data_IF_083127215417
#
_entry.id   IF_083127215417
#
_cell.length_a   1.000
_cell.length_b   1.000
_cell.length_c   1.000
_cell.angle_alpha   90.00
_cell.angle_beta   90.00
_cell.angle_gamma   90.00
#
_symmetry.space_group_name_H-M   'P 1'
#
loop_
_entity.id
_entity.type
_entity.pdbx_description
1 polymer ?
#
# COMPACT_ATOMS: atom_id res chain seq x y z
N UNK A 1 11.19 31.37 -58.55
CA UNK A 1 9.76 31.77 -58.24
C UNK A 1 9.31 30.91 -56.59
N UNK A 2 9.59 31.21 -55.77
CA UNK A 2 9.83 31.21 -53.97
C UNK A 2 9.12 28.91 -53.73
N UNK A 3 10.72 29.09 -53.09
CA UNK A 3 10.81 27.93 -52.17
C UNK A 3 10.24 27.55 -50.98
N UNK A 4 9.21 26.75 -50.64
CA UNK A 4 8.42 26.70 -49.26
C UNK A 4 9.45 26.53 -48.20
N UNK A 5 9.92 27.06 -47.26
CA UNK A 5 10.30 27.23 -45.86
C UNK A 5 9.23 26.61 -44.68
N UNK A 6 9.41 25.13 -45.20
CA UNK A 6 8.66 24.78 -43.38
C UNK A 6 9.07 25.33 -42.43
N UNK A 7 8.74 25.91 -41.72
CA UNK A 7 9.55 26.50 -40.47
C UNK A 7 9.26 25.22 -39.32
N UNK A 8 10.23 24.42 -39.08
CA UNK A 8 10.04 23.56 -37.68
C UNK A 8 10.11 24.24 -36.74
N UNK A 9 9.02 23.53 -35.90
CA UNK A 9 8.76 24.29 -34.46
C UNK A 9 9.59 23.69 -33.58
N UNK A 10 10.50 23.83 -32.76
CA UNK A 10 11.16 23.83 -31.79
C UNK A 10 10.62 23.47 -31.00
N UNK A 11 9.72 22.13 -30.41
CA UNK A 11 9.12 21.66 -29.10
C UNK A 11 10.30 21.83 -28.01
N UNK A 12 9.58 22.66 -26.89
CA UNK A 12 10.72 22.70 -25.69
C UNK A 12 10.46 21.63 -25.36
N UNK A 13 11.51 21.30 -24.63
CA UNK A 13 11.64 20.04 -23.44
C UNK A 13 10.80 20.27 -22.37
N UNK A 14 9.76 19.68 -22.53
CA UNK A 14 9.09 20.24 -20.44
C UNK A 14 10.12 19.32 -19.63
N UNK A 15 9.88 19.98 -18.90
CA UNK A 15 10.98 19.50 -17.88
C UNK A 15 11.02 18.18 -17.51
N UNK A 16 12.63 18.05 -16.83
CA UNK A 16 12.68 16.47 -16.87
C UNK A 16 12.60 16.39 -15.58
N UNK A 17 11.39 15.29 -15.33
CA UNK A 17 11.53 14.80 -14.29
C UNK A 17 13.16 14.01 -13.89
N UNK A 18 13.34 14.49 -12.72
CA UNK A 18 14.58 13.63 -12.45
C UNK A 18 14.73 11.99 -11.94
N UNK A 19 15.03 11.45 -12.99
CA UNK A 19 15.03 9.57 -13.16
C UNK A 19 15.07 9.27 -11.87
N UNK A 20 16.29 9.97 -10.68
CA UNK A 20 16.06 9.54 -9.44
C UNK A 20 14.47 9.23 -8.37
N UNK A 21 13.61 9.80 -8.39
CA UNK A 21 12.51 9.77 -8.05
C UNK A 21 12.01 8.80 -7.83
N UNK A 22 11.47 8.45 -9.50
CA UNK A 22 10.90 7.55 -9.61
C UNK A 22 11.45 6.40 -9.38
N UNK A 23 12.50 5.82 -9.30
CA UNK A 23 13.43 4.55 -8.73
C UNK A 23 12.90 4.29 -7.37
N UNK A 24 13.19 5.36 -6.71
CA UNK A 24 12.96 5.20 -5.57
C UNK A 24 11.65 4.60 -4.67
N UNK A 25 10.79 4.60 -5.21
CA UNK A 25 9.58 3.96 -4.19
C UNK A 25 9.22 2.43 -5.15
N UNK A 26 10.26 1.57 -5.90
CA UNK A 26 10.10 0.59 -6.42
C UNK A 26 10.88 -0.51 -5.68
N UNK A 27 9.16 -1.87 -5.12
CA UNK A 27 9.54 -2.81 -4.46
C UNK A 27 9.88 -4.12 -5.61
N UNK A 28 10.79 -4.42 -5.32
CA UNK A 28 11.43 -5.64 -6.21
C UNK A 28 11.76 -6.98 -5.31
N UNK A 29 10.66 -8.06 -5.72
CA UNK A 29 10.40 -9.43 -5.33
C UNK A 29 11.01 -10.80 -6.15
N UNK A 30 11.71 -11.69 -5.50
CA UNK A 30 12.10 -12.68 -6.07
C UNK A 30 11.07 -13.37 -5.59
N UNK A 31 10.21 -14.36 -6.61
CA UNK A 31 9.23 -15.28 -6.46
C UNK A 31 8.90 -16.26 -7.55
N UNK A 32 8.69 -17.64 -7.31
CA UNK A 32 8.39 -18.36 -7.92
C UNK A 32 7.35 -18.74 -9.18
N UNK A 33 7.83 -18.70 -10.63
CA UNK A 33 7.29 -18.60 -11.96
C UNK A 33 5.73 -18.99 -11.87
N UNK A 34 4.85 -19.71 -10.73
CA UNK A 34 3.75 -20.37 -10.72
C UNK A 34 3.31 -19.33 -9.96
N UNK A 35 3.50 -19.50 -8.79
CA UNK A 35 2.64 -18.09 -7.89
C UNK A 35 2.71 -16.37 -8.54
N UNK A 36 3.48 -16.26 -10.02
CA UNK A 36 3.79 -14.93 -11.05
C UNK A 36 2.11 -15.50 -12.26
N UNK A 37 2.11 -16.83 -12.20
CA UNK A 37 0.85 -17.13 -13.02
C UNK A 37 -0.48 -17.08 -12.40
N UNK A 38 -0.21 -17.35 -11.23
CA UNK A 38 -1.67 -17.55 -10.30
C UNK A 38 -2.07 -16.10 -10.42
N UNK A 39 -1.00 -14.91 -9.48
CA UNK A 39 -1.54 -13.45 -9.26
C UNK A 39 -1.97 -13.07 -11.07
N UNK A 40 -1.25 -13.41 -12.10
CA UNK A 40 -1.74 -12.73 -13.35
C UNK A 40 -3.51 -13.11 -13.79
N UNK A 41 -3.58 -14.53 -13.08
CA UNK A 41 -4.77 -15.06 -13.63
C UNK A 41 -5.92 -14.20 -12.57
N UNK A 42 -5.62 -14.02 -11.87
CA UNK A 42 -6.54 -13.37 -10.97
C UNK A 42 -6.75 -11.44 -10.75
N UNK A 43 -5.64 -11.47 -10.87
CA UNK A 43 -5.66 -9.91 -11.75
C UNK A 43 -6.36 -9.57 -13.10
N UNK A 44 -6.61 -10.71 -14.27
CA UNK A 44 -7.39 -10.81 -14.87
C UNK A 44 -8.69 -11.05 -14.57
N UNK A 45 -9.27 -11.84 -13.77
CA UNK A 45 -10.57 -11.89 -12.98
C UNK A 45 -10.63 -10.47 -12.95
N UNK A 46 -10.40 -10.01 -12.09
CA UNK A 46 -10.50 -8.37 -11.73
C UNK A 46 -10.16 -7.43 -12.60
N UNK A 47 -10.16 -7.46 -13.91
CA UNK A 47 -10.05 -6.83 -15.03
C UNK A 47 -9.11 -5.35 -14.45
N UNK A 48 -7.35 -5.98 -13.75
CA UNK A 48 -6.63 -4.92 -13.48
C UNK A 48 -5.11 -5.54 -14.05
N UNK A 49 -4.32 -4.60 -13.36
CA UNK A 49 -2.43 -5.01 -13.71
C UNK A 49 -2.48 -6.02 -13.02
N UNK A 50 -1.67 -6.81 -13.15
CA UNK A 50 -0.90 -7.63 -11.95
C UNK A 50 -0.36 -6.34 -10.95
N UNK A 51 0.38 -5.90 -11.15
CA UNK A 51 0.94 -4.20 -10.25
C UNK A 51 -0.16 -4.26 -9.30
N UNK A 52 -1.30 -3.39 -10.07
CA UNK A 52 -2.09 -3.07 -9.25
C UNK A 52 -2.99 -3.76 -8.47
N UNK A 53 -3.21 -5.50 -8.76
CA UNK A 53 -3.73 -6.10 -8.09
C UNK A 53 -2.72 -6.66 -6.62
N UNK A 54 -1.51 -6.70 -6.90
CA UNK A 54 -0.67 -6.90 -6.11
C UNK A 54 -0.76 -5.82 -5.15
N UNK A 55 -0.55 -4.63 -5.69
CA UNK A 55 -0.87 -3.40 -4.78
C UNK A 55 -2.15 -3.59 -3.83
N UNK A 56 -2.82 -3.42 -4.18
CA UNK A 56 -4.47 -3.95 -3.45
C UNK A 56 -4.27 -4.82 -2.38
N UNK A 57 -3.94 -6.41 -2.77
CA UNK A 57 -3.16 -7.00 -1.54
C UNK A 57 -2.08 -6.25 -0.20
N UNK A 58 -1.48 -5.55 -0.86
CA UNK A 58 -0.68 -5.32 0.00
C UNK A 58 -1.04 -4.36 0.95
N UNK A 59 -2.31 -3.25 0.18
CA UNK A 59 -2.95 -2.21 1.12
C UNK A 59 -4.02 -2.45 2.27
N UNK A 60 -5.02 -4.10 1.47
CA UNK A 60 -5.62 -4.92 2.14
C UNK A 60 -5.36 -4.95 3.53
N UNK A 61 -3.46 -5.89 3.68
CA UNK A 61 -2.94 -6.42 4.43
C UNK A 61 -2.92 -5.34 5.13
N UNK A 62 -2.56 -4.00 5.14
CA UNK A 62 -1.42 -2.97 5.87
C UNK A 62 -2.95 -2.52 6.72
N UNK A 63 -4.55 -2.47 6.18
CA UNK A 63 -5.83 -1.75 6.41
C UNK A 63 -6.56 -2.64 7.17
N UNK A 64 -5.59 -4.16 7.50
CA UNK A 64 -6.39 -5.34 8.11
C UNK A 64 -5.77 -5.04 9.54
N UNK A 65 -4.27 -4.61 10.25
CA UNK A 65 -4.17 -4.33 10.79
C UNK A 65 -4.42 -3.22 12.04
N UNK A 66 -5.47 -3.23 12.92
CA UNK A 66 -5.62 -1.62 13.19
C UNK A 66 -4.68 -0.62 14.31
N UNK A 67 -3.47 -1.71 14.04
CA UNK A 67 -2.46 -0.69 14.73
C UNK A 67 -1.91 0.33 13.75
N UNK A 68 -2.07 0.35 12.32
CA UNK A 68 -1.52 0.92 11.57
C UNK A 68 -2.44 2.12 11.12
N UNK A 69 -1.97 3.55 11.10
CA UNK A 69 -2.41 4.57 10.53
C UNK A 69 -3.61 4.06 9.43
N UNK A 70 -4.45 4.68 9.42
CA UNK A 70 -5.32 4.67 8.10
C UNK A 70 -4.87 4.80 6.82
N UNK A 71 -4.70 4.21 5.95
CA UNK A 71 -4.51 4.61 4.35
C UNK A 71 -5.68 4.63 3.58
N UNK A 72 -5.81 5.24 2.35
CA UNK A 72 -6.70 5.17 1.45
C UNK A 72 -6.32 4.38 0.29
N UNK A 73 -7.34 3.74 -0.52
CA UNK A 73 -7.17 2.84 -1.58
C UNK A 73 -5.78 2.93 -2.32
N UNK A 74 -5.21 3.85 -2.37
CA UNK A 74 -3.48 4.12 -3.41
C UNK A 74 -2.54 4.11 -2.25
N UNK A 75 -2.62 3.26 -0.75
CA UNK A 75 -1.80 3.50 -0.08
C UNK A 75 -1.31 4.19 0.54
N UNK A 76 -2.18 5.64 0.52
CA UNK A 76 -2.01 7.12 1.30
C UNK A 76 -2.06 7.36 2.69
N UNK A 77 -1.51 7.81 3.50
CA UNK A 77 -2.09 8.46 4.95
C UNK A 77 -3.38 8.75 4.50
N UNK A 78 -4.44 8.93 5.38
CA UNK A 78 -5.99 9.67 5.09
C UNK A 78 -5.40 10.75 6.06
N UNK A 79 -5.38 12.27 5.67
CA UNK A 79 -5.18 13.21 6.75
C UNK A 79 -6.59 13.27 7.59
N UNK A 80 -5.97 13.56 8.89
CA UNK A 80 -6.78 13.93 10.13
C UNK A 80 -7.62 12.52 10.81
N UNK A 81 -6.88 11.58 9.88
CA UNK A 81 -7.95 10.16 10.62
C UNK A 81 -7.63 10.11 12.00
N UNK A 82 -7.99 9.53 12.95
CA UNK A 82 -7.68 9.26 14.47
C UNK A 82 -6.19 8.58 14.55
N UNK A 83 -5.59 8.54 15.26
CA UNK A 83 -4.72 7.34 15.78
C UNK A 83 -4.69 6.25 15.86
N UNK A 84 -4.28 5.43 15.33
CA UNK A 84 -4.43 3.54 16.03
C UNK A 84 -4.70 3.63 17.50
N UNK A 85 -4.30 4.17 18.25
CA UNK A 85 -4.17 4.57 19.90
C UNK A 85 -5.29 5.46 20.16
N UNK A 86 -6.24 6.44 19.64
CA UNK A 86 -7.21 7.13 19.56
C UNK A 86 -8.27 6.27 19.19
N UNK A 87 -8.54 5.46 18.15
CA UNK A 87 -9.39 4.85 18.20
C UNK A 87 -9.55 3.75 18.93
N UNK A 88 -8.25 3.21 19.40
CA UNK A 88 -8.35 1.84 20.36
C UNK A 88 -8.93 2.59 22.24
N UNK A 89 -8.87 3.94 22.05
CA UNK A 89 -9.04 4.71 23.53
C UNK A 89 -10.38 4.84 23.25
N UNK A 90 -11.06 5.61 22.27
CA UNK A 90 -12.43 5.68 21.54
C UNK A 90 -13.49 4.71 21.54
N UNK A 91 -12.90 3.50 20.92
CA UNK A 91 -14.03 2.32 20.06
C UNK A 91 -13.25 1.24 20.77
N UNK A 92 -13.03 0.53 21.54
CA UNK A 92 -12.09 -0.68 21.76
C UNK A 92 -12.87 -2.01 21.73
N UNK A 93 -14.44 -1.91 21.62
CA UNK A 93 -15.34 -2.62 20.48
C UNK A 93 -14.92 -3.50 19.62
N UNK A 94 -14.97 -2.09 18.49
CA UNK A 94 -14.41 -2.08 16.93
C UNK A 94 -13.28 -2.29 17.04
N UNK A 95 -12.15 -1.98 17.83
CA UNK A 95 -11.00 -2.36 17.85
C UNK A 95 -10.41 -3.98 17.63
N UNK A 96 -11.14 -4.27 18.53
CA UNK A 96 -11.40 -5.84 19.41
C UNK A 96 -11.93 -6.69 17.92
N UNK A 97 -12.73 -6.08 17.41
CA UNK A 97 -13.38 -7.16 16.21
C UNK A 97 -12.20 -6.82 15.22
N UNK A 98 -11.62 -5.75 15.13
CA UNK A 98 -10.56 -5.88 13.76
C UNK A 98 -9.65 -6.52 13.97
N UNK A 99 -8.70 -6.02 15.60
CA UNK A 99 -8.04 -7.25 15.68
C UNK A 99 -8.20 -9.05 16.18
N UNK A 100 -9.30 -9.59 16.32
CA UNK A 100 -9.22 -10.47 15.81
C UNK A 100 -9.57 -10.80 14.33
N UNK A 101 -10.14 -9.85 13.42
CA UNK A 101 -10.44 -10.84 12.05
C UNK A 101 -8.81 -10.80 11.89
N UNK A 102 -7.77 -9.28 12.13
CA UNK A 102 -6.35 -9.29 11.65
C UNK A 102 -5.63 -10.85 11.78
N UNK A 103 -5.92 -11.37 13.42
CA UNK A 103 -5.23 -12.30 13.92
C UNK A 103 -5.70 -13.81 13.12
N UNK A 104 -6.77 -13.34 12.72
CA UNK A 104 -6.75 -14.80 11.75
C UNK A 104 -6.46 -14.74 10.43
N UNK A 105 -6.65 -14.05 9.76
CA UNK A 105 -4.92 -13.50 8.68
C UNK A 105 -3.60 -13.19 8.81
N UNK A 106 -3.32 -13.20 9.67
CA UNK A 106 -1.92 -13.18 10.49
C UNK A 106 -1.97 -14.63 11.24
N UNK A 107 -2.50 -15.77 11.38
CA UNK A 107 -2.34 -17.31 11.63
C UNK A 107 -2.40 -17.82 10.23
N UNK A 108 -3.40 -17.86 9.48
CA UNK A 108 -3.48 -17.80 7.57
C UNK A 108 -1.82 -17.57 6.92
N UNK A 109 -1.46 -16.56 7.49
CA UNK A 109 0.13 -16.05 6.55
C UNK A 109 1.57 -16.32 7.04
N UNK A 110 1.22 -16.64 8.59
CA UNK A 110 2.57 -17.15 9.12
C UNK A 110 2.44 -18.01 10.42
N UNK A 111 1.48 -18.93 10.27
CA UNK A 111 1.14 -20.75 11.18
C UNK A 111 1.25 -19.97 12.50
N UNK A 112 0.88 -19.04 12.86
CA UNK A 112 0.79 -18.74 14.36
C UNK A 112 0.02 -17.09 14.83
N UNK A 113 -1.07 -17.36 15.96
CA UNK A 113 -1.28 -15.61 16.24
C UNK A 113 -0.52 -14.67 16.52
N UNK A 114 -1.11 -13.56 15.97
CA UNK A 114 0.09 -12.47 16.53
C UNK A 114 0.04 -12.38 17.88
N UNK A 115 1.29 -11.72 18.41
CA UNK A 115 1.98 -11.99 19.96
C UNK A 115 0.27 -10.94 20.74
N UNK A 116 0.41 -11.44 21.48
CA UNK A 116 -0.80 -10.65 22.32
C UNK A 116 -0.01 -9.38 22.86
N UNK A 117 1.27 -9.41 22.83
CA UNK A 117 1.58 -8.04 23.28
C UNK A 117 1.61 -7.48 22.55
N UNK A 118 1.26 -7.38 21.33
CA UNK A 118 1.08 -5.63 20.54
C UNK A 118 -0.21 -5.35 21.21
N UNK A 119 -0.59 -5.92 21.38
CA UNK A 119 -2.25 -5.18 21.74
C UNK A 119 -2.33 -4.74 23.76
N UNK A 120 -1.40 -5.82 24.43
CA UNK A 120 -1.75 -5.42 25.86
C UNK A 120 -0.32 -4.55 26.42
N UNK A 121 0.59 -4.18 25.46
CA UNK A 121 1.53 -3.37 25.50
C UNK A 121 1.75 -2.36 24.10
N UNK A 122 0.89 -1.40 23.56
CA UNK A 122 0.52 -0.65 22.59
C UNK A 122 1.71 -0.11 22.28
N UNK A 123 2.93 -0.56 21.03
CA UNK A 123 3.74 0.17 20.64
C UNK A 123 3.56 1.05 19.87
N UNK A 124 3.91 2.29 20.18
CA UNK A 124 3.88 3.65 19.26
C UNK A 124 4.93 3.35 18.28
N UNK A 125 5.02 2.27 17.48
CA UNK A 125 5.99 2.09 15.89
C UNK A 125 5.64 3.91 15.61
N UNK A 126 4.16 4.32 14.97
CA UNK A 126 3.80 5.33 14.42
C UNK A 126 3.51 6.55 15.54
N UNK A 127 3.87 6.40 16.17
CA UNK A 127 3.22 7.40 17.39
C UNK A 127 4.51 8.09 17.85
N UNK A 128 5.54 8.65 16.97
CA UNK A 128 6.86 9.47 17.52
C UNK A 128 6.85 10.61 16.63
N UNK A 129 6.41 12.15 16.52
CA UNK A 129 7.14 12.77 17.53
C UNK A 129 5.91 13.00 18.53
N UNK A 130 6.00 13.89 19.34
CA UNK A 130 7.13 14.89 20.00
C UNK A 130 6.36 16.14 20.20
#
# INVERSE_FOLDING_TARGET
MVKDSKRKMRVKPGPRVAEEDVKSERLTLRVHSDLIEILQKRADERNMSRSAYVEALLIAWVQADPRNPKIDAKGKYVENAPSPLEEMNKNSLKFGAKWSDFNKLYALLFGQSAPSKWVDEPQDHWMGEG
#
